data_IF_357198027966
#
_entry.id   IF_357198027966
#
_cell.length_a   1.000
_cell.length_b   1.000
_cell.length_c   1.000
_cell.angle_alpha   90.00
_cell.angle_beta   90.00
_cell.angle_gamma   90.00
#
_symmetry.space_group_name_H-M   'P 1'
#
loop_
_entity.id
_entity.type
_entity.pdbx_description
1 polymer ?
#
# COMPACT_ATOMS: atom_id res chain seq x y z
N UNK A 1 -54.40 -102.21 20.58
CA UNK A 1 -53.12 -102.28 19.89
C UNK A 1 -52.24 -101.10 19.45
N UNK A 2 -51.93 -99.99 20.70
CA UNK A 2 -52.07 -98.36 19.86
C UNK A 2 -50.64 -97.53 19.70
N UNK A 3 -49.93 -98.13 18.66
CA UNK A 3 -48.85 -97.35 18.53
C UNK A 3 -48.40 -95.74 18.42
N UNK A 4 -47.63 -95.42 19.72
CA UNK A 4 -47.46 -94.14 19.87
C UNK A 4 -46.06 -93.79 18.80
N UNK A 5 -46.01 -92.88 18.13
CA UNK A 5 -45.09 -92.15 17.52
C UNK A 5 -44.75 -90.98 18.54
N UNK A 6 -42.98 -91.02 18.05
CA UNK A 6 -42.58 -90.17 19.14
C UNK A 6 -42.15 -88.96 17.76
N UNK A 7 -42.26 -87.97 18.15
CA UNK A 7 -41.92 -86.68 17.53
C UNK A 7 -40.97 -86.22 18.41
N UNK A 8 -39.68 -86.10 17.01
CA UNK A 8 -38.17 -85.57 17.66
C UNK A 8 -38.81 -84.35 16.86
N UNK A 9 -38.04 -83.20 18.39
CA UNK A 9 -38.54 -81.94 17.53
C UNK A 9 -36.50 -81.45 17.47
N UNK A 10 -35.90 -81.52 16.33
CA UNK A 10 -35.00 -80.84 16.18
C UNK A 10 -34.81 -79.09 16.64
N UNK A 11 -33.97 -79.02 17.36
CA UNK A 11 -33.36 -77.94 17.71
C UNK A 11 -32.51 -77.22 17.30
N UNK A 12 -32.96 -76.32 16.47
CA UNK A 12 -31.41 -75.22 15.68
C UNK A 12 -31.04 -74.45 16.33
N UNK A 13 -30.13 -74.87 16.52
CA UNK A 13 -28.77 -73.41 17.04
C UNK A 13 -29.18 -72.27 16.33
N UNK A 14 -28.93 -71.33 16.42
CA UNK A 14 -28.97 -70.36 15.46
C UNK A 14 -27.50 -69.51 15.93
N UNK A 15 -26.56 -69.67 15.54
CA UNK A 15 -25.54 -68.82 15.69
C UNK A 15 -25.38 -67.66 15.26
N UNK A 16 -25.32 -66.58 16.13
CA UNK A 16 -25.73 -65.15 15.69
C UNK A 16 -23.86 -64.85 14.95
N UNK A 17 -23.34 -64.70 14.62
CA UNK A 17 -22.01 -64.37 14.22
C UNK A 17 -22.24 -63.15 14.50
N UNK A 18 -21.57 -62.13 15.54
CA UNK A 18 -21.59 -60.57 15.74
C UNK A 18 -20.25 -60.06 15.44
N UNK A 19 -20.34 -59.82 13.64
CA UNK A 19 -19.39 -59.39 13.01
C UNK A 19 -19.20 -57.68 13.69
N UNK A 20 -18.26 -57.77 14.45
CA UNK A 20 -18.16 -56.26 15.07
C UNK A 20 -17.04 -55.45 14.06
N UNK A 21 -18.14 -54.58 13.30
CA UNK A 21 -17.49 -53.48 12.22
C UNK A 21 -16.46 -53.02 13.46
N UNK A 22 -15.06 -53.27 13.20
CA UNK A 22 -14.09 -52.34 13.71
C UNK A 22 -14.11 -50.77 12.68
N UNK A 23 -14.99 -49.47 13.06
CA UNK A 23 -14.81 -48.83 12.28
C UNK A 23 -13.26 -48.39 12.83
N UNK A 24 -12.71 -47.71 11.80
CA UNK A 24 -11.23 -47.26 11.19
C UNK A 24 -11.12 -46.19 12.95
N UNK A 25 -10.77 -46.36 13.65
CA UNK A 25 -10.71 -45.01 14.82
C UNK A 25 -9.55 -43.93 13.79
N UNK A 26 -10.42 -43.19 13.18
CA UNK A 26 -9.10 -41.92 12.60
C UNK A 26 -8.20 -41.39 14.36
N UNK A 27 -7.08 -41.89 14.23
CA UNK A 27 -6.08 -41.16 14.85
C UNK A 27 -6.11 -40.20 14.59
N UNK A 28 -6.92 -38.74 15.24
CA UNK A 28 -6.42 -37.50 15.59
C UNK A 28 -5.20 -37.63 15.93
N UNK A 29 -4.41 -36.84 14.80
CA UNK A 29 -3.12 -36.96 15.01
C UNK A 29 -3.03 -35.47 15.78
N UNK A 30 -2.47 -35.46 17.00
CA UNK A 30 -2.31 -34.94 18.14
C UNK A 30 -1.65 -33.96 17.24
N UNK A 31 -1.81 -32.44 17.04
CA UNK A 31 -1.03 -31.91 16.60
C UNK A 31 0.36 -31.79 17.72
N UNK A 32 1.54 -32.13 16.86
CA UNK A 32 2.63 -31.62 17.55
C UNK A 32 3.43 -30.72 18.48
N UNK A 33 2.86 -30.66 19.42
CA UNK A 33 3.28 -28.94 20.19
C UNK A 33 4.59 -28.79 20.05
N UNK A 34 4.80 -27.82 19.27
CA UNK A 34 6.38 -27.09 19.36
C UNK A 34 6.73 -26.86 20.47
N UNK A 35 8.11 -27.03 20.38
CA UNK A 35 8.80 -26.79 21.98
C UNK A 35 10.01 -26.37 21.87
N UNK A 36 10.61 -25.81 22.89
CA UNK A 36 11.88 -24.80 22.32
C UNK A 36 13.16 -26.03 22.76
N UNK A 37 14.44 -26.18 22.43
CA UNK A 37 15.24 -27.13 22.61
C UNK A 37 15.83 -27.54 24.05
N UNK A 38 15.35 -26.36 24.91
CA UNK A 38 15.94 -26.76 26.64
C UNK A 38 14.86 -25.35 27.07
N UNK A 39 14.58 -25.59 28.24
CA UNK A 39 13.26 -25.17 29.13
C UNK A 39 13.82 -22.70 28.97
N UNK A 40 15.00 -22.61 29.05
CA UNK A 40 15.03 -21.57 28.58
C UNK A 40 15.82 -20.84 27.36
N UNK A 41 15.38 -21.81 26.54
CA UNK A 41 15.68 -20.87 25.09
C UNK A 41 15.59 -19.66 24.62
N UNK A 42 16.01 -19.21 23.85
CA UNK A 42 15.52 -17.44 23.17
C UNK A 42 16.18 -17.97 21.72
N UNK A 43 15.11 -18.17 21.20
CA UNK A 43 15.64 -17.91 19.17
C UNK A 43 14.54 -18.75 18.76
N UNK A 44 14.82 -19.08 17.57
CA UNK A 44 14.36 -19.63 16.24
C UNK A 44 13.99 -20.99 16.18
N UNK A 45 12.91 -21.71 16.57
CA UNK A 45 12.54 -22.90 16.32
C UNK A 45 11.92 -23.23 14.95
N UNK A 46 12.47 -24.42 14.15
CA UNK A 46 11.77 -24.19 12.49
C UNK A 46 11.10 -25.50 12.53
N UNK A 47 9.61 -25.98 12.90
CA UNK A 47 9.07 -27.35 12.63
C UNK A 47 7.90 -27.65 11.36
N UNK A 48 8.15 -28.26 10.67
CA UNK A 48 7.04 -28.45 9.06
C UNK A 48 7.05 -27.45 8.51
N UNK A 49 8.00 -26.42 8.56
CA UNK A 49 8.69 -25.34 7.38
C UNK A 49 8.02 -23.80 8.24
N UNK A 50 7.46 -23.91 9.27
CA UNK A 50 7.02 -22.85 10.06
C UNK A 50 8.11 -22.80 10.92
N UNK A 51 8.55 -21.49 11.21
CA UNK A 51 8.88 -20.82 12.06
C UNK A 51 8.14 -20.07 13.39
N UNK A 52 8.70 -20.22 14.39
CA UNK A 52 8.18 -19.73 15.32
C UNK A 52 9.41 -19.29 16.40
N UNK A 53 8.99 -18.40 17.17
CA UNK A 53 10.31 -17.56 18.52
C UNK A 53 10.06 -18.10 19.66
N UNK A 54 11.10 -18.62 20.11
CA UNK A 54 10.85 -18.94 21.66
C UNK A 54 11.61 -17.73 22.26
N UNK A 55 11.28 -16.81 23.60
CA UNK A 55 11.76 -16.02 24.54
C UNK A 55 11.84 -16.74 25.97
N UNK A 56 12.96 -16.60 26.76
CA UNK A 56 12.67 -17.65 27.50
C UNK A 56 11.86 -19.10 27.61
N UNK A 57 12.21 -20.10 26.36
CA UNK A 57 11.61 -21.38 26.92
C UNK A 57 10.11 -20.86 26.52
N UNK A 58 9.59 -19.58 26.39
CA UNK A 58 8.13 -19.05 26.13
C UNK A 58 7.73 -18.93 24.72
N UNK A 59 6.95 -19.31 23.66
CA UNK A 59 6.63 -19.17 22.69
C UNK A 59 5.82 -18.10 22.45
N UNK A 60 6.54 -17.00 21.64
CA UNK A 60 5.95 -15.82 21.41
C UNK A 60 4.75 -16.09 20.37
N UNK A 61 3.53 -15.27 20.63
CA UNK A 61 2.47 -14.97 19.92
C UNK A 61 1.55 -13.66 20.22
N UNK A 62 1.34 -13.52 18.90
CA UNK A 62 0.59 -12.06 18.63
C UNK A 62 1.63 -10.91 19.39
N UNK A 63 2.61 -10.89 18.66
CA UNK A 63 4.16 -10.61 19.44
C UNK A 63 4.98 -9.86 17.86
N UNK A 64 5.57 -8.86 18.13
CA UNK A 64 6.59 -8.19 17.11
C UNK A 64 8.09 -8.46 18.23
N UNK A 65 8.85 -9.15 17.25
CA UNK A 65 10.24 -9.63 17.95
C UNK A 65 11.18 -8.60 17.16
N UNK A 66 12.33 -8.53 17.64
CA UNK A 66 13.63 -8.01 16.82
C UNK A 66 14.87 -9.23 16.89
N UNK A 67 15.07 -9.63 15.95
CA UNK A 67 16.29 -10.52 15.80
C UNK A 67 17.61 -10.09 15.74
N UNK A 68 17.94 -9.80 16.45
CA UNK A 68 19.48 -8.96 15.99
C UNK A 68 20.60 -9.62 14.85
N UNK A 69 20.62 -11.23 15.06
CA UNK A 69 21.37 -11.50 13.79
C UNK A 69 20.94 -11.51 12.77
N UNK A 70 19.74 -11.25 12.17
CA UNK A 70 19.14 -11.23 10.58
C UNK A 70 18.72 -9.46 10.88
N UNK A 71 19.14 -8.95 11.67
CA UNK A 71 18.64 -6.96 11.75
C UNK A 71 17.63 -6.79 10.96
N UNK A 72 16.43 -7.70 11.95
CA UNK A 72 15.33 -7.49 11.39
C UNK A 72 13.92 -7.85 12.15
N UNK A 73 12.87 -7.38 12.23
CA UNK A 73 11.48 -7.30 13.28
C UNK A 73 10.76 -8.36 12.21
N UNK A 74 10.02 -9.14 13.47
CA UNK A 74 9.07 -9.96 12.80
C UNK A 74 8.42 -9.71 13.28
N UNK A 75 6.89 -10.40 13.34
CA UNK A 75 5.69 -10.89 13.82
C UNK A 75 5.54 -12.29 14.33
N UNK A 76 4.92 -12.39 15.27
CA UNK A 76 4.55 -13.99 15.31
C UNK A 76 3.16 -14.02 15.32
N UNK A 77 1.89 -14.58 14.66
CA UNK A 77 0.79 -15.15 14.88
C UNK A 77 0.09 -15.29 16.08
N UNK A 78 -0.82 -15.12 16.39
CA UNK A 78 -1.93 -15.72 17.45
C UNK A 78 -1.91 -17.33 17.67
N UNK A 79 -1.02 -18.59 16.58
CA UNK A 79 -0.45 -19.50 16.71
C UNK A 79 0.77 -19.70 17.19
N UNK A 80 1.45 -18.63 16.82
CA UNK A 80 2.95 -18.84 16.88
C UNK A 80 3.57 -18.60 15.82
N UNK A 81 2.76 -19.09 14.53
CA UNK A 81 4.04 -18.54 13.61
C UNK A 81 4.03 -17.54 12.80
N UNK A 82 5.55 -17.46 12.47
CA UNK A 82 6.07 -16.14 11.52
C UNK A 82 5.25 -15.89 10.61
N UNK A 83 4.71 -14.24 10.31
CA UNK A 83 3.95 -13.60 9.21
C UNK A 83 4.73 -13.62 8.11
N UNK A 84 4.38 -13.79 7.28
CA UNK A 84 5.00 -13.95 5.78
C UNK A 84 4.20 -13.58 4.78
N UNK A 85 4.80 -12.38 4.04
CA UNK A 85 4.01 -12.37 2.46
C UNK A 85 2.62 -11.74 2.96
N UNK A 86 2.47 -10.66 4.43
CA UNK A 86 0.83 -10.47 4.66
C UNK A 86 1.04 -8.71 5.08
N UNK A 87 0.06 -8.23 5.18
CA UNK A 87 -0.02 -7.47 6.52
C UNK A 87 -0.80 -7.45 7.48
N UNK A 88 0.08 -7.15 8.81
CA UNK A 88 -0.78 -7.75 10.12
C UNK A 88 -0.98 -6.23 10.62
N UNK A 89 -2.60 -5.75 10.86
CA UNK A 89 -2.68 -4.75 12.27
C UNK A 89 -1.87 -5.05 13.46
N UNK A 90 -1.35 -4.05 14.05
CA UNK A 90 -0.67 -3.97 15.24
C UNK A 90 -1.49 -3.18 16.02
N UNK A 91 -1.91 -3.84 17.27
CA UNK A 91 -3.03 -3.02 18.25
C UNK A 91 -2.72 -2.35 19.11
N UNK A 92 -0.61 -2.59 19.58
CA UNK A 92 -0.68 -1.46 20.14
C UNK A 92 0.01 -0.34 19.89
N UNK A 93 0.71 0.74 20.94
CA UNK A 93 0.97 1.48 20.29
C UNK A 93 -0.17 2.83 19.41
N UNK A 94 -1.34 2.77 19.87
CA UNK A 94 -2.12 3.38 18.82
C UNK A 94 -2.53 2.62 17.32
N UNK A 95 -2.17 1.46 17.05
CA UNK A 95 -2.59 0.89 16.07
C UNK A 95 -2.22 0.86 14.87
N UNK A 96 -1.21 0.29 14.25
CA UNK A 96 -0.72 0.63 13.02
C UNK A 96 -1.18 -0.88 12.00
N UNK A 97 -1.08 -0.51 11.06
CA UNK A 97 -1.10 -1.94 9.30
C UNK A 97 1.03 -1.63 9.40
N UNK A 98 0.96 -3.21 9.55
CA UNK A 98 2.56 -3.27 8.99
C UNK A 98 2.55 -4.54 7.96
N UNK A 99 3.85 -4.55 7.09
CA UNK A 99 3.76 -5.65 5.80
C UNK A 99 5.35 -6.34 6.22
N UNK A 100 5.36 -7.59 6.06
CA UNK A 100 6.20 -8.55 6.16
C UNK A 100 5.95 -9.17 4.64
N UNK A 101 7.45 -9.30 4.58
CA UNK A 101 8.11 -9.47 3.32
C UNK A 101 7.82 -11.44 3.09
N UNK A 102 8.51 -12.25 2.14
CA UNK A 102 8.61 -13.32 2.44
C UNK A 102 9.53 -14.27 3.13
N UNK A 103 10.73 -13.78 3.31
CA UNK A 103 11.02 -13.51 4.75
C UNK A 103 11.17 -13.54 5.85
N UNK A 104 9.73 -12.98 6.41
CA UNK A 104 8.96 -12.03 7.45
C UNK A 104 9.46 -11.00 8.01
N UNK A 105 10.65 -10.69 6.69
CA UNK A 105 11.23 -8.96 7.66
C UNK A 105 9.67 -7.89 7.50
N UNK A 106 9.83 -7.07 8.61
CA UNK A 106 9.17 -5.96 8.32
C UNK A 106 9.61 -5.19 7.51
N UNK A 107 8.74 -4.37 6.67
CA UNK A 107 8.89 -4.17 5.32
C UNK A 107 9.26 -2.15 6.00
N UNK A 108 9.97 -1.93 4.92
CA UNK A 108 9.84 -0.11 5.51
C UNK A 108 10.21 1.09 4.28
N UNK A 109 10.00 1.80 3.89
CA UNK A 109 9.98 2.91 2.81
C UNK A 109 9.05 2.47 2.02
N UNK A 110 8.85 2.45 0.65
CA UNK A 110 8.62 2.65 -0.77
C UNK A 110 8.25 0.33 -1.01
N UNK A 111 7.68 0.03 -1.06
CA UNK A 111 7.22 -1.14 -1.27
C UNK A 111 5.86 -1.33 -2.59
N UNK A 112 5.71 -1.75 -3.82
CA UNK A 112 5.11 -2.43 -4.59
C UNK A 112 4.21 -3.73 -4.90
N UNK A 113 3.25 -3.73 -4.15
CA UNK A 113 2.48 -4.86 -4.15
C UNK A 113 0.83 -5.02 -4.55
N UNK A 114 0.02 -5.59 -4.67
CA UNK A 114 -1.32 -5.51 -4.79
C UNK A 114 -1.82 -4.83 -5.72
N UNK A 115 -1.03 -4.33 -6.60
CA UNK A 115 -0.95 -3.31 -8.09
C UNK A 115 -0.88 -2.14 -7.78
N UNK A 116 -0.21 -1.48 -6.54
CA UNK A 116 -0.01 -0.32 -6.44
C UNK A 116 1.30 0.09 -5.26
N UNK A 117 1.70 1.40 -5.20
CA UNK A 117 2.85 1.70 -4.44
C UNK A 117 1.97 1.60 -3.06
N UNK A 118 3.06 1.63 -2.03
CA UNK A 118 2.48 1.79 -0.52
C UNK A 118 4.31 2.46 0.08
N UNK A 119 3.70 2.90 1.40
CA UNK A 119 5.04 3.30 1.78
C UNK A 119 4.77 2.80 3.26
N UNK A 120 6.08 2.30 3.38
CA UNK A 120 6.01 2.14 5.09
C UNK A 120 6.80 2.61 5.77
N UNK A 121 6.95 3.55 7.25
CA UNK A 121 7.82 4.22 8.24
C UNK A 121 9.35 3.84 8.48
N UNK A 122 10.17 4.61 8.09
CA UNK A 122 11.09 3.98 7.99
C UNK A 122 11.98 3.41 9.42
N UNK A 123 10.99 4.21 10.79
CA UNK A 123 11.94 3.81 12.11
C UNK A 123 10.86 2.89 13.12
N UNK A 124 9.13 2.84 12.01
CA UNK A 124 8.63 1.68 13.05
C UNK A 124 7.93 0.80 12.14
N UNK A 125 8.08 1.37 10.75
CA UNK A 125 7.46 0.40 10.02
C UNK A 125 5.36 0.09 9.32
N UNK A 126 4.98 1.49 10.46
CA UNK A 126 3.76 1.78 10.10
C UNK A 126 3.42 2.26 8.55
N UNK A 127 2.51 1.35 7.83
CA UNK A 127 1.76 2.13 6.68
C UNK A 127 1.09 3.16 6.82
N UNK A 128 1.86 4.01 5.67
CA UNK A 128 1.54 5.42 5.34
C UNK A 128 -0.10 5.69 4.94
N UNK A 129 -0.25 6.63 5.63
CA UNK A 129 -2.28 6.95 5.06
C UNK A 129 -2.09 8.71 5.21
N UNK A 130 -3.36 8.91 4.42
CA UNK A 130 -3.06 10.19 3.65
C UNK A 130 -2.18 11.03 3.18
N UNK A 131 -1.39 12.21 3.23
CA UNK A 131 -0.51 12.97 2.69
C UNK A 131 0.78 12.41 3.73
N UNK A 132 2.01 12.66 2.77
CA UNK A 132 3.47 12.22 3.10
C UNK A 132 3.96 12.61 2.58
N UNK A 133 5.23 13.88 2.45
CA UNK A 133 6.34 13.80 1.92
C UNK A 133 7.48 12.95 2.34
N UNK A 134 7.96 12.70 0.98
CA UNK A 134 8.89 11.46 0.57
C UNK A 134 10.31 12.65 0.51
N UNK A 135 10.96 12.54 1.00
CA UNK A 135 12.51 12.92 0.84
C UNK A 135 13.34 12.79 0.25
N UNK A 136 13.76 11.64 -0.84
CA UNK A 136 14.23 11.13 -1.70
C UNK A 136 13.61 11.82 -2.97
N UNK A 137 15.17 11.91 -3.65
CA UNK A 137 14.67 12.16 -5.13
C UNK A 137 14.40 13.39 -5.23
N UNK A 138 14.58 14.64 -4.85
CA UNK A 138 14.40 15.94 -4.77
C UNK A 138 13.06 15.95 -3.88
N UNK A 139 12.72 15.37 -3.64
CA UNK A 139 11.13 16.02 -2.21
C UNK A 139 10.27 15.73 -3.06
N UNK A 140 9.10 15.05 -2.71
CA UNK A 140 7.79 15.20 -3.27
C UNK A 140 6.81 14.94 -1.96
N UNK A 141 5.40 15.84 -2.38
CA UNK A 141 4.52 15.46 -1.29
C UNK A 141 3.85 14.24 -2.49
N UNK A 142 3.27 13.57 -2.13
CA UNK A 142 2.48 11.77 -2.33
C UNK A 142 1.18 12.14 -1.18
N UNK A 143 -0.06 11.10 -1.95
CA UNK A 143 -0.93 10.81 -1.10
C UNK A 143 -1.45 9.16 -1.00
N UNK A 144 -1.37 8.70 0.01
CA UNK A 144 -1.99 7.24 0.46
C UNK A 144 -3.65 7.38 0.64
N UNK A 145 -4.18 6.41 0.07
CA UNK A 145 -5.57 6.22 0.55
C UNK A 145 -5.85 6.10 1.27
N UNK A 146 -6.78 6.14 2.49
CA UNK A 146 -7.05 6.23 4.03
C UNK A 146 -7.39 4.24 4.52
N UNK A 147 -7.82 4.23 3.32
CA UNK A 147 -8.51 3.04 3.74
C UNK A 147 -7.66 1.82 3.45
N UNK A 148 -7.00 1.92 2.21
CA UNK A 148 -5.96 0.59 1.55
C UNK A 148 -4.62 1.14 1.15
N UNK A 149 -4.16 2.06 1.76
CA UNK A 149 -2.82 2.85 1.91
C UNK A 149 -2.25 2.35 0.25
N UNK A 150 -3.03 2.60 -0.72
CA UNK A 150 -2.25 2.30 -1.50
C UNK A 150 -1.62 4.37 -2.27
N UNK A 151 -0.87 4.32 -3.07
CA UNK A 151 -0.74 5.60 -3.82
C UNK A 151 -1.86 5.92 -4.06
N UNK A 152 -1.64 7.33 -4.31
CA UNK A 152 -3.27 7.85 -5.13
C UNK A 152 -2.10 8.32 -6.20
N UNK A 153 -2.84 8.47 -7.41
CA UNK A 153 -2.51 8.66 -8.87
C UNK A 153 -3.50 9.31 -9.94
N UNK A 154 -3.35 10.32 -10.16
CA UNK A 154 -4.44 11.26 -11.35
C UNK A 154 -4.98 11.94 -10.18
N UNK A 155 -6.30 12.22 -11.07
CA UNK A 155 -7.08 13.58 -10.33
C UNK A 155 -8.20 13.19 -9.13
N UNK A 156 -7.91 13.99 -7.81
CA UNK A 156 -8.73 13.14 -7.06
C UNK A 156 -9.07 14.45 -5.93
N UNK A 157 -10.26 14.38 -5.35
CA UNK A 157 -11.18 15.61 -4.46
C UNK A 157 -11.34 14.58 -3.45
N UNK A 158 -10.94 15.46 -2.51
CA UNK A 158 -10.89 15.52 -1.27
C UNK A 158 -10.75 16.83 -0.65
N UNK A 159 -11.60 17.11 0.94
CA UNK A 159 -11.68 18.26 1.44
C UNK A 159 -12.08 19.37 0.62
N UNK A 160 -13.24 18.95 0.35
CA UNK A 160 -14.03 20.43 -0.73
C UNK A 160 -13.14 20.74 -1.84
N UNK A 161 -11.61 20.15 -2.37
CA UNK A 161 -10.85 20.59 -3.16
C UNK A 161 -10.31 19.54 -4.67
N UNK A 162 -10.07 19.76 -5.60
CA UNK A 162 -9.60 18.78 -6.30
C UNK A 162 -8.10 19.16 -6.21
N UNK A 163 -7.21 17.96 -6.24
CA UNK A 163 -5.91 17.72 -6.65
C UNK A 163 -5.80 16.88 -7.51
N UNK A 164 -4.27 16.80 -8.15
CA UNK A 164 -3.88 15.89 -9.34
C UNK A 164 -2.51 15.33 -8.54
N UNK A 165 -2.62 14.15 -8.95
CA UNK A 165 -1.08 13.50 -8.33
C UNK A 165 -0.54 12.88 -9.41
N UNK A 166 0.51 13.16 -9.96
CA UNK A 166 1.44 12.57 -11.18
C UNK A 166 1.27 11.14 -11.36
N UNK A 167 0.57 10.72 -12.66
CA UNK A 167 0.65 9.13 -12.94
C UNK A 167 1.20 8.40 -12.68
N UNK A 168 2.50 8.52 -13.05
CA UNK A 168 3.80 8.08 -13.15
C UNK A 168 4.13 8.10 -11.38
N UNK A 169 4.91 9.09 -10.82
CA UNK A 169 5.60 9.08 -9.81
C UNK A 169 4.98 9.48 -8.59
N UNK A 170 2.93 9.63 -8.56
CA UNK A 170 2.22 10.27 -7.42
C UNK A 170 2.52 11.27 -6.56
N UNK A 171 3.22 11.87 -7.57
CA UNK A 171 3.59 13.48 -6.79
C UNK A 171 2.82 14.60 -7.00
N UNK A 172 2.09 14.99 -6.28
CA UNK A 172 1.32 16.03 -5.90
C UNK A 172 1.71 17.05 -7.03
N UNK A 173 0.64 17.45 -7.97
CA UNK A 173 0.81 18.91 -8.82
C UNK A 173 0.90 20.40 -7.98
N UNK A 174 1.83 21.19 -8.21
CA UNK A 174 1.69 22.78 -8.54
C UNK A 174 1.83 23.06 -9.73
N UNK A 175 1.13 24.37 -9.40
CA UNK A 175 1.30 25.11 -11.01
C UNK A 175 0.30 24.51 -12.11
N UNK A 176 1.00 25.04 -13.49
CA UNK A 176 -0.18 24.35 -14.62
C UNK A 176 0.50 22.88 -15.10
N UNK A 177 -0.74 22.05 -15.02
CA UNK A 177 0.01 20.94 -15.27
C UNK A 177 -1.57 20.19 -15.85
N UNK A 178 -0.95 19.13 -17.56
CA UNK A 178 -2.30 18.62 -17.97
C UNK A 178 -2.87 17.42 -16.98
N UNK A 179 -4.21 18.02 -17.02
CA UNK A 179 -4.67 16.99 -16.29
C UNK A 179 -5.79 16.09 -17.51
N UNK A 180 -5.32 15.04 -17.79
CA UNK A 180 -5.96 14.09 -18.88
C UNK A 180 -7.44 13.32 -18.50
N UNK A 181 -8.20 13.16 -16.88
CA UNK A 181 -9.20 12.96 -17.10
C UNK A 181 -10.36 14.08 -17.57
N UNK A 182 -9.78 15.30 -17.42
CA UNK A 182 -10.05 16.98 -17.99
C UNK A 182 -10.12 16.86 -19.49
N UNK A 183 -9.26 16.39 -20.27
CA UNK A 183 -8.52 16.51 -21.30
C UNK A 183 -8.26 17.93 -21.59
N UNK A 184 -7.21 18.47 -20.50
CA UNK A 184 -7.17 20.15 -20.36
C UNK A 184 -5.85 20.22 -19.29
N UNK A 185 -5.28 21.49 -19.47
CA UNK A 185 -4.45 22.20 -17.97
C UNK A 185 -5.49 22.17 -17.29
N UNK A 186 -4.82 22.37 -15.78
CA UNK A 186 -5.38 23.00 -14.65
C UNK A 186 -3.97 23.90 -14.28
N UNK A 187 -4.48 24.69 -13.70
CA UNK A 187 -3.22 25.53 -12.21
C UNK A 187 -3.85 25.05 -11.34
N UNK A 188 -2.41 24.69 -10.43
CA UNK A 188 -3.11 23.70 -8.90
C UNK A 188 -2.00 24.93 -8.07
N UNK A 189 -2.10 25.20 -6.48
CA UNK A 189 -1.64 26.07 -6.02
C UNK A 189 0.06 25.84 -5.45
N UNK A 190 0.24 26.53 -5.80
CA UNK A 190 1.63 26.31 -5.50
C UNK A 190 2.62 25.51 -4.45
N UNK A 191 1.47 26.12 -2.81
CA UNK A 191 1.64 25.65 -1.57
C UNK A 191 1.25 24.50 -1.19
N UNK A 192 -0.22 24.65 -1.15
CA UNK A 192 -1.07 23.77 -0.80
C UNK A 192 -1.70 22.28 -1.73
N UNK A 193 -1.21 22.29 -3.02
CA UNK A 193 -1.61 21.46 -4.44
C UNK A 193 -3.46 21.75 -4.68
N UNK A 194 -3.99 22.68 -4.23
CA UNK A 194 -5.24 22.47 -4.44
C UNK A 194 -5.78 23.40 -5.73
N UNK A 195 -6.58 22.73 -6.38
CA UNK A 195 -7.24 23.15 -7.73
C UNK A 195 -7.52 24.99 -7.41
N UNK A 196 -6.84 25.76 -8.47
CA UNK A 196 -7.35 26.73 -8.71
C UNK A 196 -8.21 27.04 -10.25
N UNK A 197 -8.06 26.48 -11.27
CA UNK A 197 -8.95 26.99 -12.16
C UNK A 197 -8.16 25.68 -13.67
N UNK A 198 -9.01 26.01 -14.18
CA UNK A 198 -9.17 25.03 -15.12
C UNK A 198 -8.89 26.15 -16.82
N UNK A 199 -8.32 25.66 -17.96
CA UNK A 199 -7.77 26.73 -18.63
C UNK A 199 -9.12 26.65 -20.08
N UNK A 200 -9.76 28.02 -19.82
CA UNK A 200 -10.75 27.65 -20.69
C UNK A 200 -10.43 27.92 -22.08
N UNK A 201 -10.98 26.46 -22.73
CA UNK A 201 -10.44 25.99 -24.06
C UNK A 201 -9.83 26.58 -25.14
N UNK A 202 -8.91 27.35 -25.18
CA UNK A 202 -8.02 28.16 -26.51
C UNK A 202 -7.12 27.33 -26.63
N UNK A 203 -6.99 26.13 -27.11
CA UNK A 203 -5.71 25.22 -27.75
C UNK A 203 -4.73 25.81 -28.06
N UNK A 204 -4.60 27.36 -28.24
CA UNK A 204 -3.51 28.21 -29.01
C UNK A 204 -2.03 27.66 -28.49
N UNK A 205 -1.56 27.31 -28.20
CA UNK A 205 -0.03 27.09 -28.00
C UNK A 205 0.32 28.75 -27.51
N UNK A 206 0.18 29.93 -27.81
CA UNK A 206 0.12 31.37 -27.89
C UNK A 206 -0.44 31.95 -27.09
N UNK A 207 -1.46 31.69 -26.28
CA UNK A 207 -2.49 32.35 -25.66
C UNK A 207 -2.63 31.70 -23.81
N UNK A 208 -1.64 32.41 -23.26
CA UNK A 208 -1.83 32.30 -21.52
C UNK A 208 -3.13 33.17 -21.53
N UNK A 209 -4.06 32.99 -21.69
CA UNK A 209 -5.12 34.06 -21.20
C UNK A 209 -5.35 33.62 -19.88
N UNK A 210 -4.52 34.71 -18.63
CA UNK A 210 -5.28 34.82 -17.36
C UNK A 210 -4.05 35.20 -16.58
N UNK A 211 -2.41 34.82 -17.02
CA UNK A 211 -1.42 35.48 -16.07
C UNK A 211 -1.23 37.05 -16.49
N UNK A 212 -0.84 37.79 -15.81
CA UNK A 212 -0.29 38.91 -16.43
C UNK A 212 1.19 38.82 -16.25
N UNK A 213 1.58 38.55 -17.41
CA UNK A 213 3.22 38.71 -17.66
C UNK A 213 4.17 39.27 -18.14
N UNK A 214 3.51 40.82 -18.22
CA UNK A 214 4.03 42.19 -18.40
C UNK A 214 4.99 42.33 -17.78
N UNK A 215 6.07 42.69 -18.02
CA UNK A 215 7.32 42.67 -17.22
C UNK A 215 8.43 42.09 -16.51
N UNK A 216 7.69 40.16 -17.12
CA UNK A 216 8.42 39.19 -17.26
C UNK A 216 9.42 38.98 -18.05
N UNK A 217 10.54 37.98 -17.76
CA UNK A 217 11.40 37.16 -18.73
C UNK A 217 10.29 36.48 -19.76
N UNK A 218 10.77 37.15 -21.47
CA UNK A 218 10.70 35.56 -22.60
C UNK A 218 11.46 35.57 -22.84
N UNK A 219 11.46 33.88 -23.66
CA UNK A 219 13.15 33.17 -24.34
C UNK A 219 13.41 34.29 -25.72
N UNK A 220 14.23 34.23 -25.63
CA UNK A 220 15.15 34.78 -27.05
C UNK A 220 14.77 34.42 -28.27
N UNK A 221 14.48 33.04 -28.22
CA UNK A 221 13.46 32.35 -29.40
C UNK A 221 11.48 33.33 -29.87
N UNK A 222 11.10 33.67 -28.53
CA UNK A 222 9.57 34.87 -28.65
C UNK A 222 10.32 36.02 -29.10
N UNK A 223 11.32 36.71 -29.23
CA UNK A 223 11.36 37.77 -29.28
C UNK A 223 11.12 38.17 -30.76
N UNK A 224 9.94 39.65 -30.58
CA UNK A 224 9.10 39.91 -31.35
C UNK A 224 7.80 38.94 -31.73
N UNK A 225 7.61 38.49 -30.52
CA UNK A 225 5.91 37.85 -30.48
C UNK A 225 5.20 38.86 -29.69
N UNK A 226 4.18 38.69 -29.82
CA UNK A 226 2.57 39.73 -29.93
C UNK A 226 1.85 38.86 -29.07
N UNK A 227 1.50 38.48 -27.71
CA UNK A 227 0.55 38.06 -26.92
C UNK A 227 -0.30 39.01 -26.62
N UNK A 228 -1.28 38.43 -25.78
CA UNK A 228 -2.33 39.36 -24.69
C UNK A 228 -2.08 39.12 -23.35
N UNK A 229 -1.90 39.81 -22.70
CA UNK A 229 -1.41 39.80 -21.03
C UNK A 229 -2.87 39.49 -20.30
N UNK A 230 -3.15 38.76 -18.99
CA UNK A 230 -4.16 38.54 -18.16
C UNK A 230 -4.76 39.89 -18.39
N UNK A 231 -4.72 41.26 -18.54
CA UNK A 231 -5.61 42.35 -18.37
C UNK A 231 -6.25 42.46 -19.32
N UNK A 232 -5.53 41.63 -21.06
CA UNK A 232 -6.19 41.91 -21.92
C UNK A 232 -5.21 42.95 -23.02
N UNK A 233 -4.48 43.62 -22.46
CA UNK A 233 -3.29 44.05 -23.26
C UNK A 233 -2.49 43.06 -23.89
N UNK A 234 -2.29 43.91 -25.57
CA UNK A 234 -1.38 43.62 -26.10
C UNK A 234 -0.10 43.65 -25.72
N UNK A 235 0.70 42.70 -25.67
CA UNK A 235 2.28 42.81 -24.92
C UNK A 235 3.18 41.91 -26.20
N UNK A 236 4.22 42.53 -26.27
CA UNK A 236 5.44 42.17 -26.93
C UNK A 236 6.84 41.82 -26.49
N UNK A 237 7.65 41.15 -26.73
CA UNK A 237 8.53 40.54 -26.41
C UNK A 237 9.86 40.73 -26.94
N UNK A 238 10.36 42.06 -26.03
CA UNK A 238 11.52 42.63 -26.59
C UNK A 238 12.68 43.25 -25.73
N UNK A 239 13.80 43.54 -26.37
CA UNK A 239 14.86 44.05 -25.26
C UNK A 239 14.55 46.04 -24.82
N UNK A 240 14.55 46.52 -24.32
CA UNK A 240 14.13 47.79 -23.85
C UNK A 240 15.61 48.44 -23.25
N UNK A 241 15.82 49.27 -23.88
CA UNK A 241 16.99 50.33 -22.66
C UNK A 241 18.00 49.76 -22.55
N UNK A 242 18.70 49.10 -23.48
CA UNK A 242 20.07 48.59 -23.64
C UNK A 242 20.38 47.04 -22.83
N UNK A 243 18.89 46.87 -22.33
CA UNK A 243 19.22 45.36 -21.50
C UNK A 243 18.71 44.15 -22.58
N UNK A 244 19.82 43.34 -22.60
CA UNK A 244 19.92 42.31 -24.00
C UNK A 244 19.06 41.06 -23.42
N UNK A 245 18.84 41.28 -22.28
CA UNK A 245 17.46 40.14 -22.04
C UNK A 245 16.15 40.30 -22.48
N UNK A 246 15.33 39.66 -22.81
CA UNK A 246 14.00 40.02 -23.87
C UNK A 246 13.42 40.37 -22.26
N UNK A 247 11.65 40.85 -22.19
CA UNK A 247 10.58 40.94 -21.49
C UNK A 247 9.96 40.81 -22.17
N UNK A 248 8.25 40.95 -21.56
CA UNK A 248 7.26 41.33 -22.04
C UNK A 248 6.69 42.48 -21.87
N UNK A 249 5.97 43.43 -22.65
CA UNK A 249 5.70 44.93 -22.30
C UNK A 249 4.67 45.02 -23.08
N UNK A 250 4.30 45.89 -22.20
CA UNK A 250 2.87 46.86 -23.35
C UNK A 250 3.25 47.63 -24.15
N UNK A 251 2.03 46.87 -25.70
CA UNK A 251 2.81 47.07 -26.93
C UNK A 251 2.07 49.22 -26.78
#
# INVERSE_FOLDING_TARGET
>A
MILRKKIIRSIAAITATLSMLALPIASANAEEIVSPPYPEYTGWVVQDGEHYWFDSGTMARSKEIYDPSSNAWYWLDADGTMARNKDVYQRSNGGKWVRYDSNGHMIKGEDYRYGGWYYFDQTTGAMAKGMKYIGSNGGKWVRYDRVTGKMVKGLHYQDGAYYYFDQTTGAMAHGRVWVPEWNSYATFDSVSGRYVSKDSGNNNPGNTGGENIRGRFCKKSEKGQQRIDGDSTLIVCECRNGNNTPHWYAK
#
